data_IF_140950064210
#
_entry.id   IF_140950064210
#
_cell.length_a   1.000
_cell.length_b   1.000
_cell.length_c   1.000
_cell.angle_alpha   90.00
_cell.angle_beta   90.00
_cell.angle_gamma   90.00
#
_symmetry.space_group_name_H-M   'P 1'
#
loop_
_entity.id
_entity.type
_entity.pdbx_description
1 polymer ?
#
# COMPACT_ATOMS: atom_id res chain seq x y z
N UNK A 1 15.43 -14.11 -0.07
CA UNK A 1 13.58 -13.43 0.62
C UNK A 1 13.50 -12.22 -0.32
N UNK A 2 12.63 -12.25 -0.73
CA UNK A 2 11.83 -11.31 -1.73
C UNK A 2 11.45 -9.81 -0.65
N UNK A 3 12.05 -8.81 -0.88
CA UNK A 3 11.61 -7.74 -0.14
C UNK A 3 11.17 -7.03 -1.37
N UNK A 4 10.33 -7.40 -2.01
CA UNK A 4 9.63 -6.73 -3.45
C UNK A 4 8.35 -6.75 -2.47
N UNK A 5 7.50 -5.38 -1.99
CA UNK A 5 6.07 -4.71 -1.92
C UNK A 5 5.68 -4.23 -3.09
N UNK A 6 4.74 -5.64 -3.69
CA UNK A 6 4.11 -5.16 -4.81
C UNK A 6 2.15 -4.07 -4.46
N UNK A 7 1.90 -4.21 -5.22
CA UNK A 7 0.84 -2.81 -5.13
C UNK A 7 -0.33 -4.14 -4.56
N UNK A 8 -0.32 -5.43 -5.28
CA UNK A 8 -1.51 -6.52 -5.07
C UNK A 8 -0.94 -6.65 -3.15
N UNK A 9 0.21 -6.62 -2.91
CA UNK A 9 0.44 -6.90 -1.48
C UNK A 9 0.01 -6.27 -0.54
N UNK A 10 0.23 -4.52 -0.38
CA UNK A 10 -0.49 -3.64 -0.15
C UNK A 10 -1.85 -3.68 0.41
N UNK A 11 -2.36 -3.93 -0.92
CA UNK A 11 -3.84 -3.86 -1.25
C UNK A 11 -4.12 -5.12 -0.03
N UNK A 12 -3.97 -6.39 -0.45
CA UNK A 12 -4.10 -7.02 0.60
C UNK A 12 -3.69 -7.29 2.01
N UNK A 13 -3.04 -6.50 2.90
CA UNK A 13 -2.68 -6.08 3.96
C UNK A 13 -3.98 -4.91 4.38
N UNK A 14 -3.70 -3.87 3.18
CA UNK A 14 -4.74 -3.09 3.76
C UNK A 14 -6.15 -3.61 3.93
N UNK A 15 -6.95 -4.60 3.31
CA UNK A 15 -8.01 -5.39 3.13
C UNK A 15 -8.09 -6.21 4.29
N UNK A 16 -7.44 -7.11 4.53
CA UNK A 16 -6.92 -8.13 5.77
C UNK A 16 -7.06 -6.93 6.84
N UNK A 17 -6.86 -5.96 7.24
CA UNK A 17 -7.01 -4.99 8.42
C UNK A 17 -8.51 -4.04 8.20
N UNK A 18 -9.02 -3.92 7.29
CA UNK A 18 -10.35 -3.36 7.02
C UNK A 18 -9.71 -1.83 6.87
N UNK A 19 -8.85 -1.18 6.39
CA UNK A 19 -8.26 -0.20 6.05
C UNK A 19 -8.87 0.19 5.12
N UNK A 20 -8.83 1.85 4.94
CA UNK A 20 -9.13 2.16 3.59
C UNK A 20 -7.32 2.89 3.35
N UNK A 21 -7.37 3.68 2.52
CA UNK A 21 -6.14 3.51 1.88
C UNK A 21 -5.78 4.95 2.30
N UNK A 22 -6.30 5.70 2.84
CA UNK A 22 -5.94 6.89 3.94
C UNK A 22 -5.78 6.55 5.42
N UNK A 23 -6.48 5.06 5.93
CA UNK A 23 -5.52 5.06 6.86
C UNK A 23 -4.89 3.84 7.14
N UNK A 24 -4.41 3.15 6.33
CA UNK A 24 -3.13 2.65 5.55
C UNK A 24 -2.06 3.94 5.76
N UNK A 25 -2.81 4.90 5.12
CA UNK A 25 -1.45 5.48 4.54
C UNK A 25 -0.82 6.05 6.10
N UNK A 26 -2.05 6.48 7.02
CA UNK A 26 -1.23 7.66 8.33
C UNK A 26 -0.58 6.29 9.05
N UNK A 27 -0.79 5.12 9.46
CA UNK A 27 0.00 4.25 9.69
C UNK A 27 1.12 4.29 9.47
N UNK A 28 1.46 4.08 8.08
CA UNK A 28 2.80 4.04 7.39
C UNK A 28 3.53 5.47 7.41
N UNK A 29 2.71 6.33 7.80
CA UNK A 29 3.28 8.04 8.03
C UNK A 29 3.74 8.28 6.72
N UNK A 30 2.81 7.71 5.71
CA UNK A 30 3.06 7.99 3.71
C UNK A 30 1.56 9.01 3.71
N UNK A 31 1.91 9.44 2.13
CA UNK A 31 0.00 10.00 2.17
C UNK A 31 -0.93 9.12 1.06
N UNK A 32 -2.13 9.17 1.33
CA UNK A 32 -2.64 8.53 0.97
C UNK A 32 -2.59 8.58 -1.05
N UNK A 33 -1.72 9.57 -1.32
CA UNK A 33 -1.40 9.17 -2.72
C UNK A 33 0.01 8.39 -2.70
N UNK A 34 0.71 7.91 -2.10
CA UNK A 34 1.54 7.07 -2.62
C UNK A 34 0.78 5.66 -1.80
N UNK A 35 -0.09 5.55 -1.14
CA UNK A 35 -0.45 4.18 -1.16
C UNK A 35 -1.39 3.65 -2.59
N UNK A 36 -1.88 4.70 -2.98
CA UNK A 36 -2.99 4.67 -4.40
C UNK A 36 -1.72 4.39 -5.58
N UNK A 37 -0.41 5.04 -5.35
CA UNK A 37 0.65 4.45 -6.35
C UNK A 37 0.94 3.64 -6.12
N UNK A 38 0.84 2.94 -4.95
CA UNK A 38 1.45 1.40 -5.02
C UNK A 38 0.27 0.08 -5.19
N UNK A 39 -0.38 0.39 -5.11
CA UNK A 39 -1.61 -0.25 -5.01
C UNK A 39 -2.21 -0.48 -6.90
N UNK A 40 -1.84 0.72 -7.48
CA UNK A 40 -1.27 1.01 -8.70
C UNK A 40 -0.25 -0.18 -9.49
N UNK A 41 0.80 -0.25 -8.76
CA UNK A 41 2.08 -0.52 -9.46
C UNK A 41 2.98 -0.10 -10.17
N UNK A 42 2.58 1.42 -10.10
CA UNK A 42 3.06 2.69 -11.03
C UNK A 42 4.81 2.68 -10.55
N UNK A 43 5.01 2.78 -9.04
CA UNK A 43 6.04 3.03 -8.62
C UNK A 43 6.86 1.79 -8.18
N UNK A 44 6.68 0.95 -8.41
CA UNK A 44 7.52 -0.21 -8.09
C UNK A 44 8.55 -1.01 -8.99
N UNK A 45 9.40 0.04 -9.15
CA UNK A 45 10.20 -0.47 -10.30
C UNK A 45 11.55 -0.22 -9.72
#
# INVERSE_FOLDING_TARGET
>A
MNNYITGAAIRALREKNRLTQQQLAEKLCVSDKAISKWETGVSLR
#
